data_IF_169127142042
#
_entry.id   IF_169127142042
#
_cell.length_a   1.000
_cell.length_b   1.000
_cell.length_c   1.000
_cell.angle_alpha   90.00
_cell.angle_beta   90.00
_cell.angle_gamma   90.00
#
_symmetry.space_group_name_H-M   'P 1'
#
loop_
_entity.id
_entity.type
_entity.pdbx_description
1 polymer ?
#
# COMPACT_ATOMS: atom_id res chain seq x y z
N UNK A 1 17.59 -19.95 -15.81
CA UNK A 1 18.06 -18.57 -16.72
C UNK A 1 17.75 -17.30 -15.95
N UNK A 2 18.06 -16.27 -16.70
CA UNK A 2 18.06 -14.50 -15.95
C UNK A 2 16.64 -14.57 -16.64
N UNK A 3 15.55 -15.31 -17.47
CA UNK A 3 14.31 -14.79 -18.42
C UNK A 3 13.76 -15.42 -17.20
N UNK A 4 13.56 -16.70 -16.41
CA UNK A 4 12.86 -16.69 -15.57
C UNK A 4 12.82 -15.68 -14.47
N UNK A 5 13.93 -15.66 -14.04
CA UNK A 5 13.90 -14.46 -12.63
C UNK A 5 13.39 -13.73 -12.78
N UNK A 6 13.71 -12.90 -14.15
CA UNK A 6 12.46 -11.67 -14.38
C UNK A 6 11.32 -12.00 -14.21
N UNK A 7 10.88 -13.18 -15.12
CA UNK A 7 9.66 -13.13 -15.44
C UNK A 7 9.17 -13.02 -13.68
N UNK A 8 9.61 -13.65 -12.69
CA UNK A 8 9.29 -14.37 -11.12
C UNK A 8 9.32 -12.88 -10.53
N UNK A 9 9.91 -12.26 -10.82
CA UNK A 9 10.07 -10.77 -10.31
C UNK A 9 9.09 -9.70 -10.33
N UNK A 10 8.43 -9.97 -11.94
CA UNK A 10 7.42 -9.46 -12.45
C UNK A 10 5.82 -9.80 -12.11
N UNK A 11 5.98 -11.08 -12.04
CA UNK A 11 5.04 -11.23 -10.90
C UNK A 11 4.31 -11.17 -9.97
N UNK A 12 6.06 -10.89 -9.40
CA UNK A 12 5.94 -10.51 -7.82
C UNK A 12 5.28 -8.96 -7.64
N UNK A 13 6.06 -8.34 -8.72
CA UNK A 13 5.74 -6.56 -8.61
C UNK A 13 4.15 -6.53 -8.80
N UNK A 14 3.53 -7.51 -9.65
CA UNK A 14 2.16 -7.29 -10.05
C UNK A 14 1.21 -7.76 -8.97
N UNK A 15 1.54 -8.77 -8.15
CA UNK A 15 1.21 -8.98 -7.24
C UNK A 15 0.79 -8.09 -6.10
N UNK A 16 2.02 -7.59 -5.60
CA UNK A 16 2.34 -6.49 -4.67
C UNK A 16 1.41 -4.79 -5.37
N UNK A 17 1.08 -4.96 -6.60
CA UNK A 17 0.42 -3.70 -6.77
C UNK A 17 -0.65 -4.22 -6.61
N UNK A 18 -1.67 -3.78 -6.25
CA UNK A 18 -3.11 -4.10 -6.36
C UNK A 18 -3.99 -3.14 -7.04
N UNK A 19 -3.26 -2.07 -7.46
CA UNK A 19 -4.58 -1.28 -8.51
C UNK A 19 -3.99 -2.05 -9.97
N UNK A 20 -2.82 -2.70 -10.54
CA UNK A 20 -2.61 -3.12 -11.51
C UNK A 20 -4.10 -4.48 -11.27
N UNK A 21 -4.68 -4.06 -13.09
CA UNK A 21 -5.77 -4.75 -13.03
C UNK A 21 -5.56 -5.77 -14.17
N UNK A 22 -6.46 -7.12 -14.26
CA UNK A 22 -6.31 -7.48 -15.79
C UNK A 22 -7.42 -7.01 -16.54
N UNK A 23 -6.72 -6.79 -17.58
CA UNK A 23 -7.26 -6.03 -18.76
C UNK A 23 -8.64 -6.60 -19.12
N UNK A 24 -9.85 -5.56 -18.84
CA UNK A 24 -11.19 -5.63 -19.61
C UNK A 24 -11.82 -6.68 -18.05
N UNK A 25 -10.61 -6.55 -16.44
CA UNK A 25 -11.37 -7.15 -15.30
C UNK A 25 -11.76 -5.65 -14.72
N UNK A 26 -13.07 -5.74 -14.20
CA UNK A 26 -13.47 -4.77 -13.14
C UNK A 26 -13.36 -5.53 -11.56
N UNK A 27 -13.83 -4.57 -10.70
CA UNK A 27 -13.96 -5.04 -9.27
C UNK A 27 -15.24 -5.50 -9.33
N UNK A 28 -15.64 -6.27 -8.29
CA UNK A 28 -17.05 -6.38 -8.16
C UNK A 28 -17.57 -5.38 -7.04
N UNK A 29 -16.75 -5.30 -6.25
CA UNK A 29 -17.33 -4.37 -4.35
C UNK A 29 -15.77 -2.97 -5.12
N UNK A 30 -16.04 -1.81 -5.77
CA UNK A 30 -14.92 -0.77 -5.93
C UNK A 30 -14.16 0.13 -4.71
N UNK A 31 -15.48 -0.45 -3.46
CA UNK A 31 -14.96 0.30 -2.32
C UNK A 31 -13.78 -0.62 -1.60
N UNK A 32 -14.27 -1.94 -1.60
CA UNK A 32 -13.33 -2.91 -1.08
C UNK A 32 -11.99 -2.80 -1.89
N UNK A 33 -11.90 -2.61 -3.06
CA UNK A 33 -10.85 -2.83 -3.61
C UNK A 33 -10.26 -1.52 -3.66
N UNK A 34 -10.79 -0.39 -3.37
CA UNK A 34 -10.09 0.75 -3.59
C UNK A 34 -9.45 1.19 -1.94
N UNK A 35 -9.75 0.34 -1.12
CA UNK A 35 -9.31 0.31 0.27
C UNK A 35 -8.16 -0.65 0.31
N UNK A 36 -8.18 -1.83 -0.50
CA UNK A 36 -7.17 -2.60 -0.51
C UNK A 36 -5.84 -2.08 -0.56
N UNK A 37 -6.18 -1.00 -2.17
CA UNK A 37 -5.05 -0.63 -2.86
C UNK A 37 -4.46 0.64 -1.62
N UNK A 38 -5.40 1.38 -1.29
CA UNK A 38 -4.82 2.30 -0.45
C UNK A 38 -4.22 1.46 0.60
N UNK A 39 -4.69 0.44 1.46
CA UNK A 39 -3.69 -0.20 2.50
C UNK A 39 -2.38 -0.80 2.35
N UNK A 40 -2.73 -1.17 0.91
CA UNK A 40 -1.07 -1.69 0.35
C UNK A 40 -0.23 -0.59 0.45
N UNK A 41 -0.75 1.02 0.32
CA UNK A 41 0.36 1.95 -0.48
C UNK A 41 0.58 2.02 1.15
N UNK A 42 -0.18 2.85 2.20
CA UNK A 42 0.06 2.93 3.73
C UNK A 42 0.86 1.88 4.31
N UNK A 43 1.01 1.03 3.65
CA UNK A 43 1.84 -0.20 4.51
C UNK A 43 2.94 -0.32 4.12
N UNK A 44 3.44 0.28 2.95
CA UNK A 44 4.60 0.15 2.21
C UNK A 44 5.16 1.26 2.47
N UNK A 45 4.36 2.59 2.46
CA UNK A 45 5.20 3.86 2.78
C UNK A 45 5.89 3.49 4.51
N UNK A 46 5.06 3.23 5.45
CA UNK A 46 5.59 2.76 6.49
C UNK A 46 6.94 2.25 6.55
N UNK A 47 6.61 0.94 5.84
CA UNK A 47 7.98 0.05 6.03
C UNK A 47 8.76 0.63 5.16
N UNK A 48 8.91 1.92 4.29
CA UNK A 48 9.88 2.06 3.58
C UNK A 48 10.44 2.98 4.92
N UNK A 49 9.40 4.04 5.77
CA UNK A 49 9.68 4.96 6.90
C UNK A 49 10.17 4.58 8.09
N UNK A 50 10.34 3.37 8.11
CA UNK A 50 10.80 2.46 9.61
C UNK A 50 9.52 2.71 10.36
N UNK A 51 8.13 2.57 10.06
CA UNK A 51 6.94 2.84 11.13
C UNK A 51 6.46 4.18 11.03
N UNK A 52 7.55 5.11 10.84
CA UNK A 52 7.53 6.57 11.07
C UNK A 52 5.78 7.01 10.31
N UNK A 53 5.08 7.72 10.83
CA UNK A 53 4.17 8.16 10.53
C UNK A 53 4.19 9.15 9.63
N UNK A 54 4.31 10.31 10.37
CA UNK A 54 4.65 11.63 9.76
C UNK A 54 5.59 11.83 8.68
N UNK A 55 6.76 10.68 8.22
CA UNK A 55 7.20 11.06 7.07
C UNK A 55 6.83 10.05 6.18
N UNK A 56 6.16 8.93 6.60
CA UNK A 56 5.36 8.02 5.59
C UNK A 56 4.13 9.01 4.99
N UNK A 57 3.35 9.49 5.84
CA UNK A 57 2.35 10.22 5.36
C UNK A 57 2.88 11.66 4.28
N UNK A 58 4.06 11.86 4.50
CA UNK A 58 4.32 13.43 4.35
C UNK A 58 5.19 12.62 2.77
N UNK A 59 5.59 11.79 2.66
CA UNK A 59 5.87 11.14 1.42
C UNK A 59 4.52 10.94 0.29
N UNK A 60 3.93 10.54 1.00
CA UNK A 60 2.09 10.02 -0.19
C UNK A 60 1.35 12.12 -0.09
N UNK A 61 2.06 13.32 0.29
CA UNK A 61 1.37 13.97 0.08
C UNK A 61 0.08 13.92 1.48
N UNK A 62 0.69 13.63 2.49
CA UNK A 62 -0.72 13.54 3.48
C UNK A 62 0.00 14.28 4.93
N UNK A 63 -0.51 15.04 5.44
CA UNK A 63 -0.51 15.52 7.06
C UNK A 63 -0.29 14.41 7.84
N UNK A 64 0.50 14.38 8.62
CA UNK A 64 0.15 13.45 10.16
C UNK A 64 -1.40 12.64 10.53
N UNK A 65 -2.33 13.67 10.73
CA UNK A 65 -3.58 13.79 11.06
C UNK A 65 -4.24 13.08 9.63
N UNK A 66 -3.82 13.49 8.80
CA UNK A 66 -4.74 12.47 7.87
C UNK A 66 -4.26 11.37 7.25
N UNK A 67 -2.73 11.06 7.94
CA UNK A 67 -2.20 9.83 7.49
C UNK A 67 -3.26 8.59 9.19
N UNK A 68 -3.08 9.45 10.02
CA UNK A 68 -4.06 8.67 11.36
C UNK A 68 -5.34 8.16 10.68
N UNK A 69 -5.88 9.16 10.40
CA UNK A 69 -7.34 8.94 9.92
C UNK A 69 -7.55 7.77 8.70
N UNK A 70 -6.29 7.65 7.86
CA UNK A 70 -6.49 7.14 6.93
C UNK A 70 -6.32 5.57 7.24
N UNK A 71 -5.33 5.14 7.84
CA UNK A 71 -4.25 4.36 9.09
C UNK A 71 -5.74 3.48 9.52
N UNK A 72 -6.63 4.40 10.78
CA UNK A 72 -7.74 4.11 11.37
C UNK A 72 -9.01 3.79 10.61
N UNK A 73 -9.14 3.98 9.43
CA UNK A 73 -10.21 3.60 8.66
C UNK A 73 -10.11 2.64 8.41
N UNK A 74 -8.30 1.83 7.81
CA UNK A 74 -7.95 0.67 7.23
C UNK A 74 -7.83 -0.05 7.84
N UNK A 75 -7.72 0.04 9.17
CA UNK A 75 -7.02 -1.35 10.03
C UNK A 75 -5.41 -0.94 9.92
N UNK A 76 -4.86 -0.23 9.38
CA UNK A 76 -3.47 -0.28 9.36
C UNK A 76 -2.68 0.44 10.62
N UNK A 77 -2.11 -1.11 11.21
CA UNK A 77 -1.44 0.02 12.65
C UNK A 77 0.31 -0.17 12.43
N UNK A 78 0.70 0.52 13.65
CA UNK A 78 1.92 0.57 13.42
C UNK A 78 2.86 -0.07 15.40
N UNK A 79 2.96 -1.67 15.05
CA UNK A 79 3.78 -1.76 16.15
C UNK A 79 4.90 -0.89 16.85
N UNK A 80 4.53 -0.77 18.07
CA UNK A 80 5.26 -0.39 19.19
C UNK A 80 5.47 1.02 19.35
N UNK A 81 4.79 1.77 18.07
CA UNK A 81 4.95 3.26 17.65
C UNK A 81 4.40 4.45 18.23
N UNK A 82 4.59 4.89 18.86
CA UNK A 82 3.77 5.97 19.61
C UNK A 82 4.09 7.18 18.83
N UNK A 83 3.01 8.27 18.73
CA UNK A 83 3.39 9.67 17.97
C UNK A 83 3.14 10.37 19.17
#
# INVERSE_FOLDING_TARGET
>A
TTDRAQIDARLEQLRAAPATLIEGALPDNLEAYLDGVERDILARALERHRNNRTAAGASLGLSLRQMRYRMARLGVSVSGQDD
#
